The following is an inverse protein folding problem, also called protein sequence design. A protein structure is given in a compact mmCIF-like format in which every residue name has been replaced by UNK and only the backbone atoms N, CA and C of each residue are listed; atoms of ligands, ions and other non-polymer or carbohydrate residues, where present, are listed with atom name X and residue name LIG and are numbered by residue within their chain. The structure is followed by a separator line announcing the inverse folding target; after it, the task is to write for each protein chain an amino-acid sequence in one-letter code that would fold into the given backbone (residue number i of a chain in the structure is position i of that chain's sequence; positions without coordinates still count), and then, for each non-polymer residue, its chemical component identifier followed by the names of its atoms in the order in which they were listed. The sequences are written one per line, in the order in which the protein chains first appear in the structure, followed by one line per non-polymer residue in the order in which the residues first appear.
data_IF_384847507452
#
_entry.id   IF_384847507452
#
_cell.length_a   1.000
_cell.length_b   1.000
_cell.length_c   1.000
_cell.angle_alpha   90.00
_cell.angle_beta   90.00
_cell.angle_gamma   90.00
#
_symmetry.space_group_name_H-M   'P 1'
#
loop_
_entity.id
_entity.type
_entity.pdbx_description
1 polymer ?
#
# COMPACT_ATOMS: atom_id res chain seq x y z
N UNK A 1 13.37 21.52 -50.33
CA UNK A 1 13.37 22.72 -49.42
C UNK A 1 12.57 22.33 -47.76
N UNK A 2 11.45 22.38 -47.86
CA UNK A 2 10.22 21.42 -46.99
C UNK A 2 10.43 20.40 -46.42
N UNK A 3 10.99 19.28 -46.87
CA UNK A 3 11.40 17.94 -45.83
C UNK A 3 12.84 18.06 -45.45
N UNK A 4 13.28 18.80 -45.35
CA UNK A 4 14.76 19.63 -44.54
C UNK A 4 14.16 20.10 -43.36
N UNK A 5 13.33 21.00 -43.81
CA UNK A 5 12.76 21.63 -42.30
C UNK A 5 12.03 20.72 -41.20
N UNK A 6 11.45 19.48 -41.82
CA UNK A 6 10.56 18.75 -41.36
C UNK A 6 11.36 17.73 -40.06
N UNK A 7 12.15 17.42 -40.86
CA UNK A 7 13.55 16.62 -40.40
C UNK A 7 14.55 17.25 -39.25
N UNK A 8 14.52 18.63 -39.33
CA UNK A 8 15.09 19.80 -38.60
C UNK A 8 14.78 20.29 -37.50
N UNK A 9 13.27 20.05 -37.25
CA UNK A 9 12.04 20.48 -36.66
C UNK A 9 12.27 19.13 -35.56
N UNK A 10 12.19 17.68 -36.00
CA UNK A 10 11.94 16.61 -35.67
C UNK A 10 13.33 16.31 -34.35
N UNK A 11 14.57 16.58 -34.92
CA UNK A 11 16.00 16.72 -34.39
C UNK A 11 15.71 17.61 -32.76
N UNK A 12 15.25 18.75 -32.74
CA UNK A 12 14.85 19.57 -31.50
C UNK A 12 14.42 18.94 -29.95
N UNK A 13 12.77 18.00 -30.18
CA UNK A 13 12.65 17.71 -29.61
C UNK A 13 13.39 16.82 -28.13
N UNK A 14 14.35 16.03 -28.46
CA UNK A 14 15.01 15.69 -27.33
C UNK A 14 15.89 15.85 -26.52
N UNK A 15 15.28 17.25 -25.98
CA UNK A 15 16.79 17.70 -25.18
C UNK A 15 15.94 17.67 -23.81
N UNK A 16 15.05 17.63 -23.36
CA UNK A 16 14.23 17.52 -22.12
C UNK A 16 15.01 16.83 -21.08
N UNK A 17 15.64 17.09 -20.30
CA UNK A 17 16.25 16.88 -19.02
C UNK A 17 15.06 17.16 -18.08
N UNK A 18 14.56 16.69 -17.36
CA UNK A 18 13.93 17.27 -16.25
C UNK A 18 14.80 16.96 -14.93
N UNK A 19 15.46 17.79 -14.27
CA UNK A 19 16.23 17.59 -12.68
C UNK A 19 15.80 18.32 -11.79
N UNK A 20 14.65 16.90 -10.78
CA UNK A 20 14.88 17.77 -9.22
C UNK A 20 15.93 17.62 -8.45
N UNK A 21 15.59 19.14 -7.68
CA UNK A 21 16.62 19.52 -6.55
C UNK A 21 16.17 19.62 -5.23
N UNK A 22 16.78 18.76 -4.46
CA UNK A 22 16.57 18.89 -3.27
C UNK A 22 17.02 19.59 -1.82
N UNK A 23 16.41 20.74 -1.25
CA UNK A 23 17.25 21.00 -0.18
C UNK A 23 16.38 20.77 1.38
N UNK A 24 17.08 21.18 2.33
CA UNK A 24 16.84 21.08 3.49
C UNK A 24 16.92 22.21 4.39
N UNK A 25 15.42 23.01 4.79
CA UNK A 25 15.18 24.46 5.46
C UNK A 25 16.05 24.22 6.91
N UNK A 26 15.67 25.44 7.58
CA UNK A 26 16.75 25.51 9.16
C UNK A 26 15.82 25.01 10.46
N UNK A 27 14.33 24.10 9.85
CA UNK A 27 13.46 23.90 10.63
C UNK A 27 13.22 22.14 10.02
N UNK A 28 14.54 21.55 9.09
CA UNK A 28 14.65 20.48 8.91
C UNK A 28 13.52 19.70 7.97
N UNK A 29 12.68 20.84 7.70
CA UNK A 29 11.64 19.95 6.43
C UNK A 29 12.37 19.98 4.91
N UNK A 30 12.41 18.80 4.34
CA UNK A 30 12.78 18.20 3.02
C UNK A 30 11.73 19.05 2.16
N UNK A 31 12.56 19.63 1.28
CA UNK A 31 11.30 20.30 0.22
C UNK A 31 12.15 20.00 -1.54
N UNK A 32 11.36 19.81 -2.38
CA UNK A 32 11.66 19.35 -3.89
C UNK A 32 11.28 20.62 -4.70
N UNK A 33 11.85 20.85 -5.60
CA UNK A 33 11.50 21.58 -6.57
C UNK A 33 12.38 21.72 -7.39
N UNK A 34 11.73 21.59 -9.17
CA UNK A 34 12.25 21.52 -10.43
C UNK A 34 12.89 23.03 -10.45
N UNK A 35 13.21 23.87 -10.07
CA UNK A 35 13.73 25.36 -10.27
C UNK A 35 15.26 25.28 -9.35
N UNK A 36 16.06 25.69 -9.99
CA UNK A 36 17.56 25.95 -8.99
C UNK A 36 17.33 27.08 -8.26
N UNK A 37 18.51 26.78 -6.89
CA UNK A 37 18.02 27.93 -6.05
C UNK A 37 19.60 28.24 -5.96
N UNK A 38 20.19 29.61 -5.64
CA UNK A 38 21.35 29.35 -5.41
C UNK A 38 21.95 28.78 -3.76
N UNK A 39 23.01 28.35 -4.40
CA UNK A 39 23.85 27.36 -3.55
C UNK A 39 23.43 25.64 -3.61
N UNK A 40 23.08 24.96 -4.88
CA UNK A 40 22.91 23.63 -5.07
C UNK A 40 24.01 23.13 -5.89
N UNK A 41 24.58 22.04 -5.17
CA UNK A 41 25.73 21.31 -5.83
C UNK A 41 25.22 20.12 -6.63
N UNK A 42 25.90 19.94 -7.51
CA UNK A 42 25.42 18.90 -8.77
C UNK A 42 25.98 17.26 -8.52
N UNK A 43 24.47 16.47 -8.53
CA UNK A 43 24.29 15.18 -8.03
C UNK A 43 24.83 14.86 -9.30
N UNK A 44 25.87 14.11 -9.38
CA UNK A 44 25.76 12.21 -10.60
C UNK A 44 25.07 11.38 -10.58
N UNK A 45 23.75 10.60 -10.79
CA UNK A 45 23.23 9.63 -10.78
C UNK A 45 24.40 8.54 -11.49
N UNK A 46 24.95 7.39 -10.97
CA UNK A 46 25.10 6.56 -11.40
C UNK A 46 24.44 5.47 -11.38
N UNK A 47 24.08 5.05 -12.88
CA UNK A 47 23.41 3.97 -13.28
C UNK A 47 23.61 2.36 -12.96
N UNK A 48 22.52 2.41 -11.55
CA UNK A 48 22.29 1.05 -10.56
C UNK A 48 21.47 1.35 -10.23
N UNK A 49 20.63 1.67 -10.23
CA UNK A 49 19.30 1.62 -9.40
C UNK A 49 18.82 0.04 -9.04
N UNK A 50 19.03 -0.57 -8.85
CA UNK A 50 18.84 -1.83 -7.97
C UNK A 50 17.88 -1.39 -7.45
N UNK A 51 16.81 -1.19 -7.21
CA UNK A 51 15.90 -1.27 -6.01
C UNK A 51 16.00 -1.95 -5.07
N UNK A 52 17.15 -2.05 -4.70
CA UNK A 52 17.48 -3.23 -3.05
C UNK A 52 16.49 -2.72 -2.29
N UNK A 53 15.57 -2.72 -1.47
CA UNK A 53 15.02 -2.39 -0.48
C UNK A 53 15.14 -3.13 0.65
N UNK A 54 16.55 -2.14 1.05
CA UNK A 54 17.42 -2.83 2.82
C UNK A 54 15.77 -2.31 3.29
N UNK A 55 15.35 -3.68 3.91
CA UNK A 55 14.58 -3.57 5.18
C UNK A 55 15.43 -2.72 6.04
N UNK A 56 15.09 -1.67 6.31
CA UNK A 56 15.22 -1.30 7.63
C UNK A 56 14.34 -1.97 8.75
N UNK A 57 14.83 -3.09 9.70
CA UNK A 57 14.61 -2.91 10.59
C UNK A 57 15.08 -2.24 11.92
N UNK A 58 13.26 -1.05 11.69
CA UNK A 58 12.68 -0.43 12.88
C UNK A 58 13.82 -0.69 14.11
N UNK A 59 15.09 -0.58 14.80
CA UNK A 59 15.20 -0.58 15.66
C UNK A 59 14.49 0.52 16.53
N UNK A 60 13.58 -0.07 17.34
CA UNK A 60 12.66 0.80 18.04
C UNK A 60 13.43 1.69 19.21
N UNK A 61 13.53 3.02 18.43
CA UNK A 61 14.61 3.90 19.33
C UNK A 61 13.18 4.46 20.21
N UNK A 62 13.57 3.89 21.87
CA UNK A 62 12.71 4.10 22.83
C UNK A 62 13.22 5.41 23.30
N UNK A 63 12.72 6.91 22.70
CA UNK A 63 12.22 7.81 22.58
C UNK A 63 11.51 8.52 23.83
N UNK A 64 12.35 8.29 25.23
CA UNK A 64 11.95 9.04 26.24
C UNK A 64 11.59 10.19 26.25
N UNK A 65 10.35 10.50 25.74
CA UNK A 65 10.00 12.06 25.38
C UNK A 65 9.40 12.02 26.67
N UNK A 66 9.16 12.44 28.05
CA UNK A 66 8.54 12.56 29.09
C UNK A 66 7.77 13.92 28.42
N UNK A 67 6.24 13.88 28.81
CA UNK A 67 5.34 15.13 28.24
C UNK A 67 4.12 14.03 28.08
N UNK A 68 3.39 14.36 29.66
CA UNK A 68 2.25 13.95 30.29
C UNK A 68 1.33 12.78 29.72
N UNK A 69 1.31 11.62 30.21
CA UNK A 69 1.32 10.41 30.50
C UNK A 69 -0.41 10.54 30.47
N UNK A 70 -1.15 10.71 29.86
CA UNK A 70 -2.62 10.43 29.47
C UNK A 70 -2.46 9.04 29.42
N UNK A 71 -2.51 8.06 30.12
CA UNK A 71 -2.73 6.33 30.01
C UNK A 71 -3.03 6.26 28.87
N UNK A 72 -2.28 6.42 27.86
CA UNK A 72 -2.86 5.55 26.60
C UNK A 72 -2.27 4.51 26.63
N UNK A 73 -4.01 3.83 26.51
CA UNK A 73 -4.16 2.13 26.67
C UNK A 73 -3.39 1.84 24.86
N UNK A 74 -2.42 0.90 25.33
CA UNK A 74 -1.30 0.40 24.46
C UNK A 74 -2.22 -0.64 24.19
N UNK A 75 -2.54 -1.15 22.93
CA UNK A 75 -2.92 -2.48 22.27
C UNK A 75 -1.85 -2.96 21.19
N UNK A 76 -1.66 -4.38 22.01
CA UNK A 76 -1.30 -5.47 21.34
C UNK A 76 -2.00 -6.20 20.16
N UNK A 77 -1.55 -6.14 19.40
CA UNK A 77 -2.36 -6.36 17.85
C UNK A 77 -1.56 -7.32 16.59
N UNK A 78 -2.22 -8.32 16.09
CA UNK A 78 -1.58 -9.15 15.17
C UNK A 78 -2.64 -9.90 14.43
N UNK A 79 -2.32 -9.96 13.45
CA UNK A 79 -3.50 -10.63 12.26
C UNK A 79 -3.24 -12.33 12.67
N UNK A 80 -3.88 -13.09 12.85
CA UNK A 80 -3.89 -14.57 13.59
C UNK A 80 -4.30 -15.14 11.79
N UNK A 81 -5.07 -15.06 10.83
CA UNK A 81 -5.53 -15.60 9.80
C UNK A 81 -5.62 -14.68 9.16
N UNK A 82 -5.53 -14.80 7.59
CA UNK A 82 -4.78 -15.82 7.20
C UNK A 82 -3.19 -15.70 7.52
N UNK A 83 -2.59 -16.79 7.58
CA UNK A 83 -1.04 -17.42 7.82
C UNK A 83 -0.09 -16.38 6.58
N UNK A 84 1.37 -16.20 7.15
CA UNK A 84 1.82 -14.98 6.53
C UNK A 84 1.90 -16.19 5.03
N UNK A 85 1.93 -15.17 3.93
CA UNK A 85 2.09 -15.65 2.32
C UNK A 85 1.38 -17.25 1.67
N UNK A 86 -0.01 -17.16 2.58
CA UNK A 86 -0.70 -17.81 2.45
C UNK A 86 -1.39 -17.75 1.08
N UNK A 87 -1.62 -18.82 0.69
CA UNK A 87 -2.70 -18.84 -0.74
C UNK A 87 -3.98 -19.27 -0.76
N UNK A 88 -4.71 -18.15 -1.12
CA UNK A 88 -6.16 -18.62 -1.09
C UNK A 88 -6.71 -18.77 -2.60
N UNK A 89 -7.82 -19.41 -2.64
CA UNK A 89 -8.26 -19.86 -3.68
C UNK A 89 -9.44 -19.99 -3.46
N UNK A 90 -9.65 -18.44 -4.19
CA UNK A 90 -11.89 -18.26 -4.25
C UNK A 90 -11.90 -17.49 -5.20
N UNK A 91 -12.78 -18.24 -6.23
CA UNK A 91 -13.43 -17.10 -7.85
C UNK A 91 -13.81 -16.34 -7.36
N UNK A 92 -14.85 -15.86 -6.34
CA UNK A 92 -15.06 -14.58 -6.03
C UNK A 92 -15.04 -13.75 -5.14
N UNK A 93 -13.50 -14.12 -4.90
CA UNK A 93 -12.72 -12.92 -4.38
C UNK A 93 -13.04 -12.76 -2.74
N UNK A 94 -13.31 -13.68 -1.94
CA UNK A 94 -13.60 -13.78 -0.77
C UNK A 94 -12.28 -14.07 0.22
N UNK A 95 -11.90 -13.19 1.05
CA UNK A 95 -10.89 -13.68 2.03
C UNK A 95 -11.39 -12.98 3.38
N UNK A 96 -11.29 -13.67 4.51
CA UNK A 96 -11.40 -13.03 5.58
C UNK A 96 -10.01 -12.94 6.82
N UNK A 97 -10.53 -11.52 7.24
CA UNK A 97 -9.26 -11.59 7.74
C UNK A 97 -9.56 -11.64 9.17
N UNK A 98 -8.41 -12.23 10.46
CA UNK A 98 -8.88 -12.29 11.81
C UNK A 98 -7.58 -12.14 12.61
N UNK A 99 -7.84 -11.00 13.58
CA UNK A 99 -6.50 -10.77 14.18
C UNK A 99 -7.29 -10.92 15.62
N UNK A 100 -6.31 -10.59 16.54
CA UNK A 100 -6.00 -10.94 18.15
C UNK A 100 -5.78 -9.26 18.42
N UNK A 101 -6.48 -8.77 19.53
CA UNK A 101 -6.29 -7.47 19.52
C UNK A 101 -6.51 -7.37 21.72
N UNK A 102 -5.30 -7.39 22.54
CA UNK A 102 -4.82 -7.41 23.79
C UNK A 102 -4.63 -5.97 24.45
N UNK A 103 -5.15 -5.63 25.45
CA UNK A 103 -6.38 -5.84 26.18
C UNK A 103 -7.39 -5.29 24.98
N UNK A 104 -8.71 -5.96 25.60
CA UNK A 104 -10.22 -5.87 24.35
C UNK A 104 -10.13 -4.11 24.36
N UNK A 105 -10.59 -4.14 22.90
CA UNK A 105 -10.75 -2.38 22.28
C UNK A 105 -11.67 -2.01 23.06
N UNK A 106 -11.12 -0.83 23.45
CA UNK A 106 -12.29 0.24 24.64
C UNK A 106 -13.21 1.00 23.37
N UNK A 107 -14.64 1.17 24.44
CA UNK A 107 -15.58 1.46 23.48
C UNK A 107 -15.73 2.36 22.29
N UNK A 108 -14.86 3.41 22.57
CA UNK A 108 -15.10 4.53 21.81
C UNK A 108 -13.54 4.40 20.52
N UNK A 109 -13.22 3.22 20.66
CA UNK A 109 -12.05 2.76 19.35
C UNK A 109 -12.54 1.85 18.19
N UNK A 110 -12.14 1.83 17.16
CA UNK A 110 -12.33 1.24 16.19
C UNK A 110 -11.23 0.47 15.43
N UNK A 111 -11.40 -0.94 14.84
CA UNK A 111 -10.23 -1.37 13.83
C UNK A 111 -10.72 -0.72 12.63
N UNK A 112 -9.45 -0.84 11.63
CA UNK A 112 -9.58 -0.17 10.82
C UNK A 112 -8.82 -1.29 9.81
N UNK A 113 -9.15 -2.00 8.52
CA UNK A 113 -8.37 -2.57 7.71
C UNK A 113 -7.55 -1.87 6.73
N UNK A 114 -6.75 -1.67 6.33
CA UNK A 114 -6.00 -1.45 5.10
C UNK A 114 -5.34 -2.81 4.49
N UNK A 115 -5.43 -2.93 3.17
CA UNK A 115 -5.33 -3.54 1.72
C UNK A 115 -4.63 -2.63 0.80
N UNK A 116 -2.99 -2.70 0.82
CA UNK A 116 -1.95 -2.48 -0.03
C UNK A 116 -1.94 -0.97 0.05
N UNK A 117 -2.39 -0.04 1.51
CA UNK A 117 -2.05 0.60 2.17
C UNK A 117 -3.42 1.63 2.03
N UNK A 118 -4.63 1.07 1.01
CA UNK A 118 -5.76 1.96 1.48
C UNK A 118 -6.83 1.19 2.04
N UNK A 119 -8.00 1.91 2.80
CA UNK A 119 -8.65 1.58 3.72
C UNK A 119 -9.51 0.82 2.80
N UNK A 120 -10.20 -0.08 3.43
CA UNK A 120 -10.90 -1.33 2.82
C UNK A 120 -11.86 -1.63 3.76
N UNK A 121 -13.20 -1.82 4.02
CA UNK A 121 -14.46 -2.22 4.31
C UNK A 121 -14.43 -0.37 5.52
N UNK A 122 -15.57 -1.22 6.45
CA UNK A 122 -15.82 -0.26 7.48
C UNK A 122 -15.05 -0.51 8.52
N UNK A 123 -15.28 0.92 9.24
CA UNK A 123 -14.41 0.55 10.71
C UNK A 123 -15.14 0.05 11.66
N UNK A 124 -15.16 -0.80 12.10
CA UNK A 124 -15.60 -1.79 13.07
C UNK A 124 -14.98 -2.31 13.96
N UNK A 125 -15.73 -2.63 15.71
CA UNK A 125 -14.78 -3.46 16.96
C UNK A 125 -14.61 -4.85 16.90
N UNK A 126 -15.22 -5.33 15.65
CA UNK A 126 -14.99 -6.82 15.97
C UNK A 126 -13.50 -7.31 14.79
N UNK A 127 -12.24 -7.82 15.27
CA UNK A 127 -11.33 -7.80 15.35
C UNK A 127 -11.24 -9.41 13.70
N UNK A 128 -12.76 -9.17 13.12
CA UNK A 128 -12.75 -10.38 11.97
C UNK A 128 -13.09 -9.61 10.81
N UNK A 129 -12.89 -9.18 10.02
CA UNK A 129 -12.75 -8.60 8.41
C UNK A 129 -13.27 -9.68 7.30
N UNK A 130 -14.62 -9.74 6.66
CA UNK A 130 -14.70 -10.63 5.62
C UNK A 130 -14.90 -9.46 4.00
N UNK A 131 -14.05 -9.93 3.85
CA UNK A 131 -13.73 -8.88 2.30
C UNK A 131 -14.15 -10.10 0.65
N UNK A 132 -14.26 -9.21 -0.07
CA UNK A 132 -15.21 -9.62 -1.28
C UNK A 132 -15.24 -9.31 -2.44
N UNK A 133 -14.75 -10.01 -4.02
CA UNK A 133 -14.45 -9.33 -4.64
C UNK A 133 -13.25 -8.55 -4.74
N UNK A 134 -12.01 -9.38 -4.16
CA UNK A 134 -10.92 -8.90 -4.13
C UNK A 134 -10.52 -9.70 -5.31
N UNK A 135 -9.25 -8.57 -6.04
CA UNK A 135 -8.78 -9.12 -7.17
C UNK A 135 -7.59 -10.14 -6.91
N UNK A 136 -7.35 -10.73 -8.28
CA UNK A 136 -6.43 -12.04 -7.95
C UNK A 136 -5.39 -11.22 -8.03
N UNK A 137 -4.36 -11.64 -6.95
CA UNK A 137 -2.47 -12.16 -6.75
C UNK A 137 -2.24 -11.85 -5.20
N UNK A 138 -1.43 -10.71 -5.51
CA UNK A 138 -0.55 -10.54 -3.66
C UNK A 138 -1.11 -9.39 -3.18
N UNK A 139 -1.58 -9.21 -2.13
CA UNK A 139 -2.39 -8.12 -1.23
C UNK A 139 -1.44 -8.74 0.30
N UNK A 140 -1.31 -7.11 1.03
CA UNK A 140 -0.79 -6.93 1.88
C UNK A 140 -1.49 -6.18 2.77
N UNK A 141 -2.25 -7.01 4.55
CA UNK A 141 -3.16 -6.40 4.83
C UNK A 141 -2.17 -6.16 6.34
N UNK A 142 -3.37 -4.73 6.80
CA UNK A 142 -2.38 -4.29 7.94
C UNK A 142 -4.31 -3.86 8.44
N UNK A 143 -4.26 -3.97 9.85
CA UNK A 143 -5.19 -2.96 10.60
C UNK A 143 -4.65 -3.12 11.37
N UNK A 144 -5.50 -1.64 11.71
CA UNK A 144 -5.02 -0.28 12.81
C UNK A 144 -5.88 -0.41 13.40
N UNK A 145 -5.85 0.06 15.23
CA UNK A 145 -6.77 0.68 15.83
C UNK A 145 -6.21 2.31 15.99
N UNK A 146 -7.57 2.58 16.40
CA UNK A 146 -8.25 3.85 16.03
C UNK A 146 -8.95 4.77 17.16
N UNK A 147 -8.57 5.75 17.72
CA UNK A 147 -9.40 6.74 18.44
C UNK A 147 -10.51 7.12 18.33
N UNK A 148 -11.57 7.98 18.51
CA UNK A 148 -12.75 8.82 17.81
C UNK A 148 -11.86 9.87 17.03
N UNK A 149 -10.94 10.53 17.61
CA UNK A 149 -10.37 11.71 17.08
C UNK A 149 -9.44 11.49 16.29
N UNK A 150 -9.29 9.87 15.09
CA UNK A 150 -8.45 9.98 14.20
C UNK A 150 -7.19 8.93 14.64
N UNK A 151 -6.54 9.37 15.96
CA UNK A 151 -5.08 8.79 16.49
C UNK A 151 -5.13 7.62 16.14
N UNK A 152 -4.20 7.14 15.40
CA UNK A 152 -3.84 5.46 15.67
C UNK A 152 -3.27 5.18 17.34
N UNK A 153 -3.49 4.05 17.77
CA UNK A 153 -3.17 3.68 19.00
C UNK A 153 -2.17 2.27 18.79
N UNK A 154 -2.74 1.42 17.97
CA UNK A 154 -1.78 0.32 17.49
C UNK A 154 -1.79 0.06 16.46
N UNK A 155 -0.93 -0.45 15.51
CA UNK A 155 -1.10 -1.21 14.17
C UNK A 155 -0.30 -2.74 14.29
N UNK A 156 -0.48 -3.77 13.75
CA UNK A 156 -0.75 -4.81 13.05
C UNK A 156 0.54 -4.64 12.48
N UNK A 157 1.53 -5.75 12.35
CA UNK A 157 2.24 -6.51 11.18
C UNK A 157 1.79 -6.27 9.90
N UNK A 158 2.52 -6.29 8.67
CA UNK A 158 2.01 -6.08 7.71
C UNK A 158 2.06 -7.61 7.65
N UNK A 159 0.51 -8.08 7.04
CA UNK A 159 0.58 -9.53 6.31
C UNK A 159 0.18 -9.81 4.97
N UNK A 160 1.37 -10.43 4.74
CA UNK A 160 1.13 -10.70 2.77
C UNK A 160 0.54 -11.94 2.30
N UNK A 161 -0.61 -12.05 1.60
CA UNK A 161 -1.46 -13.26 1.34
C UNK A 161 -1.81 -13.44 -0.42
N UNK A 162 -1.93 -14.39 -0.99
CA UNK A 162 -1.66 -14.92 -2.23
C UNK A 162 -3.11 -14.88 -2.66
N UNK A 163 -4.47 -14.32 -3.59
CA UNK A 163 -5.52 -14.50 -4.02
C UNK A 163 -5.52 -15.12 -5.48
N UNK A 164 -5.85 -16.31 -5.78
CA UNK A 164 -5.66 -17.04 -7.29
C UNK A 164 -7.26 -17.35 -7.09
N UNK A 165 -7.81 -17.22 -8.27
CA UNK A 165 -8.94 -16.45 -8.55
C UNK A 165 -9.18 -17.63 -10.20
N UNK A 166 -9.48 -18.41 -10.59
CA UNK A 166 -9.30 -19.07 -11.90
C UNK A 166 -10.71 -18.18 -12.76
N UNK A 167 -10.33 -18.14 -13.94
CA UNK A 167 -11.56 -17.54 -15.23
C UNK A 167 -12.50 -18.93 -15.69
N UNK A 168 -13.25 -19.25 -15.03
CA UNK A 168 -14.28 -19.96 -16.24
C UNK A 168 -14.93 -19.44 -17.04
N UNK A 169 -14.00 -19.89 -18.50
CA UNK A 169 -14.48 -19.51 -19.74
C UNK A 169 -15.66 -20.79 -20.01
N UNK A 170 -16.83 -20.55 -19.29
CA UNK A 170 -17.82 -21.45 -19.91
C UNK A 170 -18.31 -21.21 -21.28
N UNK A 171 -17.68 -22.34 -22.47
CA UNK A 171 -17.83 -22.95 -23.22
C UNK A 171 -18.86 -22.79 -23.50
N UNK A 172 -19.51 -22.41 -24.25
CA UNK A 172 -21.20 -22.68 -24.95
C UNK A 172 -21.45 -23.36 -25.48
N UNK A 173 -22.16 -24.80 -24.70
CA UNK A 173 -22.36 -26.33 -25.32
C UNK A 173 -23.51 -25.99 -26.68
N UNK A 174 -22.57 -26.50 -27.21
CA UNK A 174 -23.83 -26.20 -28.94
C UNK A 174 -25.28 -26.82 -28.52
N UNK A 175 -26.37 -26.59 -28.28
CA UNK A 175 -27.30 -26.73 -28.63
C UNK A 175 -28.05 -27.64 -29.96
N UNK A 176 -27.64 -29.05 -29.62
CA UNK A 176 -28.10 -30.24 -31.02
C UNK A 176 -29.52 -29.89 -31.77
N UNK A 177 -29.50 -28.89 -32.87
CA UNK A 177 -30.56 -28.72 -33.81
C UNK A 177 -31.46 -30.14 -33.93
N UNK A 178 -33.01 -29.88 -33.30
CA UNK A 178 -33.63 -30.89 -33.40
C UNK A 178 -34.11 -31.18 -34.45
N UNK A 179 -33.34 -32.39 -35.15
CA UNK A 179 -33.80 -32.67 -36.47
C UNK A 179 -35.59 -33.28 -36.55
N UNK A 180 -36.36 -32.36 -36.99
CA UNK A 180 -37.38 -32.91 -37.40
C UNK A 180 -38.01 -33.99 -38.73
N UNK A 181 -37.85 -35.41 -38.28
CA UNK A 181 -39.46 -36.03 -38.64
C UNK A 181 -39.46 -37.69 -38.26
#
# INVERSE_FOLDING_TARGET
MRFYLTISLMFFSLFTQATVYKWVDADGKIHYSDQPIKNSETVEFKSNTQNQIKLHTSKAKSSTADENQQSLTQYDLSITSPSEEETIRDNQGKITIMARISPNLGAKHVLVLLMDGVVVGTPQTSPIFSLKDIDRGEHNFVIKAVAQNGKQLASSSPRKVYLHRAIINRQTTATPLKSGN
#
